data_IF_608264026072
#
_entry.id   IF_608264026072
#
_cell.length_a   1.000
_cell.length_b   1.000
_cell.length_c   1.000
_cell.angle_alpha   90.00
_cell.angle_beta   90.00
_cell.angle_gamma   90.00
#
_symmetry.space_group_name_H-M   'P 1'
#
loop_
_entity.id
_entity.type
_entity.pdbx_description
1 polymer ?
#
# COMPACT_ATOMS: atom_id res chain seq x y z
N UNK A 1 -0.78 -16.11 -8.40
CA UNK A 1 0.07 -17.01 -7.66
C UNK A 1 1.03 -16.11 -6.99
N UNK A 2 1.27 -17.21 -6.19
CA UNK A 2 2.64 -17.16 -5.50
C UNK A 2 3.81 -16.72 -6.11
N UNK A 3 4.75 -16.06 -5.70
CA UNK A 3 5.79 -15.76 -6.75
C UNK A 3 7.05 -16.85 -6.74
N UNK A 4 7.90 -17.41 -7.29
CA UNK A 4 8.38 -18.57 -7.30
C UNK A 4 10.10 -18.13 -6.74
N UNK A 5 10.28 -17.17 -7.07
CA UNK A 5 11.29 -16.11 -6.55
C UNK A 5 11.42 -14.49 -6.88
N UNK A 6 11.98 -13.95 -6.11
CA UNK A 6 11.91 -12.66 -5.78
C UNK A 6 12.95 -12.21 -5.12
N UNK A 7 13.27 -10.18 -5.93
CA UNK A 7 14.14 -9.26 -4.93
C UNK A 7 12.28 -8.06 -4.46
N UNK A 8 12.72 -7.74 -3.26
CA UNK A 8 11.93 -7.10 -2.89
C UNK A 8 13.11 -5.77 -2.52
N UNK A 9 12.96 -4.67 -3.14
CA UNK A 9 13.52 -3.41 -2.99
C UNK A 9 12.62 -2.32 -2.13
N UNK A 10 12.85 -2.42 -0.96
CA UNK A 10 12.27 -0.88 0.01
C UNK A 10 13.11 0.30 -0.31
N UNK A 11 12.59 1.39 -1.39
CA UNK A 11 12.98 2.87 -1.16
C UNK A 11 12.61 3.50 0.04
N UNK A 12 13.60 3.81 0.98
CA UNK A 12 13.17 4.72 2.05
C UNK A 12 13.38 3.29 3.18
N UNK A 13 14.24 2.08 2.77
CA UNK A 13 13.90 0.61 3.72
C UNK A 13 14.64 1.11 5.10
N UNK A 14 15.63 2.39 5.17
CA UNK A 14 15.94 2.66 6.76
C UNK A 14 14.41 3.47 7.21
N UNK A 15 13.55 4.08 6.72
CA UNK A 15 12.50 4.80 7.37
C UNK A 15 11.37 3.96 8.20
N UNK A 16 10.50 4.68 9.02
CA UNK A 16 9.51 4.87 9.72
C UNK A 16 8.76 3.60 9.52
N UNK A 17 7.60 3.68 8.10
CA UNK A 17 6.96 2.45 7.58
C UNK A 17 8.03 1.11 7.39
N UNK A 18 8.95 1.27 6.67
CA UNK A 18 9.81 0.23 6.66
C UNK A 18 10.30 -1.32 8.02
N UNK A 19 11.06 0.02 9.34
CA UNK A 19 11.07 -0.41 10.31
C UNK A 19 9.63 -1.16 10.70
N UNK A 20 9.06 -0.28 11.08
CA UNK A 20 8.07 -0.66 12.08
C UNK A 20 6.81 -1.43 11.66
N UNK A 21 6.69 -1.58 10.33
CA UNK A 21 5.81 -2.49 9.55
C UNK A 21 6.19 -3.42 8.36
N UNK A 22 6.97 -2.99 7.35
CA UNK A 22 7.65 -3.91 5.95
C UNK A 22 8.14 -4.52 6.99
N UNK A 23 9.59 -4.73 7.41
CA UNK A 23 10.45 -5.55 8.15
C UNK A 23 9.60 -6.59 8.64
N UNK A 24 8.83 -6.21 9.94
CA UNK A 24 8.06 -6.91 10.63
C UNK A 24 7.33 -7.66 9.94
N UNK A 25 6.56 -7.15 8.89
CA UNK A 25 5.39 -8.10 8.38
C UNK A 25 6.07 -9.52 7.37
N UNK A 26 7.28 -8.90 6.81
CA UNK A 26 8.07 -9.66 5.79
C UNK A 26 9.01 -11.07 6.99
N UNK A 27 9.25 -10.98 8.50
CA UNK A 27 9.62 -11.40 8.97
C UNK A 27 8.50 -12.34 9.57
N UNK A 28 7.09 -12.06 10.00
CA UNK A 28 5.73 -12.71 9.85
C UNK A 28 5.69 -13.72 8.56
N UNK A 29 6.27 -13.52 7.46
CA UNK A 29 5.99 -14.20 6.41
C UNK A 29 7.35 -15.65 6.37
N UNK A 30 8.26 -15.19 6.44
CA UNK A 30 9.42 -15.77 6.93
C UNK A 30 9.27 -16.74 7.38
N UNK A 31 8.71 -16.56 8.86
CA UNK A 31 8.57 -17.45 10.05
C UNK A 31 7.37 -18.51 9.35
N UNK A 32 6.45 -18.07 8.57
CA UNK A 32 5.17 -18.87 7.82
C UNK A 32 5.98 -19.55 6.75
N UNK A 33 7.09 -19.62 6.22
CA UNK A 33 7.33 -20.22 5.25
C UNK A 33 6.98 -20.07 3.87
N UNK A 34 6.53 -18.79 3.90
CA UNK A 34 5.89 -18.15 2.58
C UNK A 34 6.70 -17.65 1.51
N UNK A 35 8.07 -17.42 2.20
CA UNK A 35 9.08 -16.89 1.43
C UNK A 35 9.85 -17.85 0.84
N UNK A 36 10.36 -17.58 -0.61
CA UNK A 36 11.18 -18.55 -1.33
C UNK A 36 12.26 -19.02 -0.86
N UNK A 37 13.16 -19.46 -0.93
CA UNK A 37 14.35 -19.33 -0.76
C UNK A 37 15.21 -18.74 -0.69
N UNK A 38 15.29 -18.09 -2.04
CA UNK A 38 16.03 -17.29 -2.84
C UNK A 38 16.00 -15.79 -2.71
N UNK A 39 14.64 -15.74 -2.21
CA UNK A 39 13.60 -14.10 -1.71
C UNK A 39 14.67 -13.11 -0.90
N UNK A 40 15.64 -12.05 -1.49
CA UNK A 40 16.19 -11.02 -1.05
C UNK A 40 15.10 -9.56 -0.74
N UNK A 41 15.49 -9.66 0.44
CA UNK A 41 14.85 -8.16 0.57
C UNK A 41 16.23 -6.55 0.63
N UNK A 42 15.63 -5.72 -0.14
CA UNK A 42 17.16 -5.15 -0.40
C UNK A 42 16.63 -3.27 0.15
N UNK A 43 17.34 -3.27 0.98
CA UNK A 43 16.81 -1.92 1.65
C UNK A 43 17.69 -0.65 1.04
N UNK A 44 16.66 0.07 0.47
CA UNK A 44 17.67 1.67 0.37
C UNK A 44 17.93 2.35 1.23
N UNK A 45 18.77 3.48 1.57
CA UNK A 45 18.83 4.57 2.26
C UNK A 45 20.10 5.60 2.21
N UNK A 46 19.32 6.59 2.29
CA UNK A 46 20.58 7.83 2.03
C UNK A 46 21.76 7.96 2.61
N UNK A 47 21.76 7.01 3.88
CA UNK A 47 22.95 7.12 4.95
C UNK A 47 23.97 6.04 4.49
N UNK A 48 25.18 6.26 4.32
CA UNK A 48 26.87 5.53 4.15
C UNK A 48 26.52 4.40 4.88
N UNK A 49 25.76 3.31 5.07
CA UNK A 49 25.43 2.81 6.43
C UNK A 49 26.63 1.30 5.87
N UNK A 50 27.42 0.37 6.41
CA UNK A 50 27.63 -1.03 6.30
C UNK A 50 26.73 -1.79 6.00
N UNK A 51 26.49 -2.59 5.83
CA UNK A 51 25.53 -3.92 5.70
C UNK A 51 25.07 -4.29 7.30
N UNK A 52 26.01 -4.16 8.20
CA UNK A 52 26.13 -4.56 10.28
C UNK A 52 25.95 -3.20 10.66
N UNK A 53 26.04 -2.17 10.23
CA UNK A 53 25.33 -0.91 10.89
C UNK A 53 23.84 -0.87 10.33
N UNK A 54 23.25 -1.11 8.91
CA UNK A 54 22.03 -1.30 8.75
C UNK A 54 21.45 -2.40 9.87
N UNK A 55 21.80 -3.28 9.58
CA UNK A 55 21.44 -4.47 10.41
C UNK A 55 21.39 -4.63 11.97
N UNK A 56 22.42 -3.72 12.27
CA UNK A 56 22.40 -3.01 14.19
C UNK A 56 21.08 -2.22 14.21
N UNK A 57 20.47 -1.52 13.29
CA UNK A 57 19.70 -0.06 13.09
C UNK A 57 18.34 -1.42 13.16
N UNK A 58 18.09 -2.10 12.35
CA UNK A 58 17.34 -3.08 11.86
C UNK A 58 16.91 -3.73 13.32
N UNK A 59 17.93 -4.33 14.05
CA UNK A 59 17.83 -5.15 15.85
C UNK A 59 16.98 -4.03 16.31
N UNK A 60 17.33 -2.11 16.31
CA UNK A 60 17.33 -1.31 17.61
C UNK A 60 15.84 -0.85 16.83
N UNK A 61 15.23 -0.97 15.74
CA UNK A 61 14.31 -0.15 15.33
C UNK A 61 13.26 -1.06 14.47
N UNK A 62 13.38 -2.22 14.03
CA UNK A 62 12.47 -2.80 13.67
C UNK A 62 12.09 -4.42 14.53
N UNK A 63 13.29 -5.20 15.16
CA UNK A 63 12.76 -5.96 16.04
C UNK A 63 11.74 -5.66 17.43
N UNK A 64 11.65 -4.75 17.92
CA UNK A 64 10.41 -4.35 19.11
C UNK A 64 9.22 -4.21 18.06
N UNK A 65 9.06 -4.14 17.26
CA UNK A 65 8.01 -4.07 16.39
C UNK A 65 7.53 -5.64 15.92
N UNK A 66 7.83 -6.23 16.12
CA UNK A 66 7.73 -8.28 15.76
C UNK A 66 7.75 -8.73 17.03
N UNK A 67 6.65 -9.56 16.93
CA UNK A 67 5.70 -10.79 18.13
C UNK A 67 6.22 -11.11 18.17
N UNK A 68 7.59 -11.35 19.37
CA UNK A 68 8.08 -13.17 19.65
C UNK A 68 8.97 -13.57 18.66
N UNK A 69 10.17 -12.68 18.59
CA UNK A 69 11.26 -12.97 17.70
C UNK A 69 11.79 -14.24 17.94
N UNK A 70 11.68 -15.71 16.82
CA UNK A 70 12.43 -16.49 17.54
C UNK A 70 13.71 -16.76 16.92
N UNK A 71 14.75 -17.25 17.36
CA UNK A 71 16.25 -17.97 17.31
C UNK A 71 15.98 -19.65 16.78
N UNK A 72 16.39 -19.82 15.68
CA UNK A 72 17.47 -19.23 14.54
C UNK A 72 17.06 -18.25 13.48
N UNK A 73 15.53 -18.55 13.66
CA UNK A 73 14.34 -17.88 12.56
C UNK A 73 15.02 -16.22 12.46
N UNK A 74 15.17 -15.76 13.66
CA UNK A 74 15.41 -14.49 13.34
C UNK A 74 16.54 -13.96 12.81
N UNK A 75 17.62 -14.82 13.19
CA UNK A 75 18.97 -14.55 12.44
C UNK A 75 18.94 -15.45 10.78
N UNK A 76 18.05 -16.51 10.48
CA UNK A 76 18.14 -16.50 9.07
C UNK A 76 17.42 -15.26 8.19
N UNK A 77 16.56 -14.67 9.20
CA UNK A 77 15.93 -13.71 8.38
C UNK A 77 16.70 -12.33 7.59
N UNK A 78 17.52 -12.22 8.87
CA UNK A 78 18.45 -11.18 8.85
C UNK A 78 19.60 -11.16 7.31
N UNK A 79 19.40 -12.80 6.98
CA UNK A 79 20.60 -12.97 5.80
C UNK A 79 19.71 -12.70 4.54
N UNK A 80 18.43 -12.47 4.78
CA UNK A 80 17.68 -12.25 3.45
C UNK A 80 17.76 -10.43 3.29
N UNK A 81 18.25 -9.68 3.78
CA UNK A 81 18.51 -7.99 4.32
C UNK A 81 19.71 -7.42 3.62
N UNK A 82 19.61 -6.93 2.61
CA UNK A 82 20.65 -6.43 1.78
C UNK A 82 20.73 -4.67 2.14
N UNK A 83 21.49 -4.27 2.63
CA UNK A 83 21.54 -2.92 2.67
C UNK A 83 21.85 -2.09 1.02
N UNK A 84 21.30 -0.71 0.71
CA UNK A 84 22.61 -0.52 -0.34
C UNK A 84 22.34 1.15 0.21
N UNK A 85 23.41 1.76 -0.17
CA UNK A 85 23.17 3.24 -0.14
C UNK A 85 22.77 4.31 -1.18
N UNK A 86 21.79 4.76 -1.69
CA UNK A 86 21.14 4.88 -3.18
C UNK A 86 20.16 6.15 -2.78
N UNK A 87 20.40 7.00 -3.34
CA UNK A 87 19.92 8.82 -3.34
C UNK A 87 18.74 8.35 -4.33
N UNK A 88 17.46 8.04 -3.86
CA UNK A 88 16.72 8.15 -5.10
C UNK A 88 16.06 9.39 -5.81
N UNK A 89 16.70 10.37 -5.85
CA UNK A 89 16.88 11.21 -6.77
C UNK A 89 18.27 11.57 -7.52
N UNK A 90 19.09 10.74 -6.92
CA UNK A 90 20.73 10.76 -8.03
C UNK A 90 20.65 9.39 -8.46
N UNK A 91 20.10 9.36 -10.21
CA UNK A 91 20.59 8.54 -11.30
C UNK A 91 21.94 7.76 -10.95
N UNK A 92 22.84 8.73 -11.03
CA UNK A 92 24.31 8.09 -10.86
C UNK A 92 24.25 7.02 -9.94
N UNK A 93 23.63 6.85 -8.45
CA UNK A 93 23.71 6.41 -7.16
C UNK A 93 23.36 4.91 -7.87
N UNK A 94 22.25 4.52 -8.61
CA UNK A 94 21.49 3.23 -9.04
C UNK A 94 22.69 2.36 -9.28
N UNK A 95 23.57 2.51 -9.78
CA UNK A 95 24.75 1.60 -10.39
C UNK A 95 25.29 0.86 -9.30
N UNK A 96 25.22 1.20 -8.05
CA UNK A 96 24.96 -0.27 -6.80
C UNK A 96 23.67 -0.42 -6.53
N UNK A 97 22.77 -0.12 -6.95
CA UNK A 97 21.39 -1.24 -6.80
C UNK A 97 21.24 -2.03 -7.46
N UNK A 98 21.60 -2.19 -9.13
CA UNK A 98 21.92 -2.72 -10.37
C UNK A 98 23.14 -3.81 -9.83
N UNK A 99 24.33 -3.71 -9.40
CA UNK A 99 25.06 -4.43 -9.18
C UNK A 99 24.76 -5.63 -7.76
N UNK A 100 23.67 -4.92 -6.55
CA UNK A 100 22.79 -5.65 -5.20
C UNK A 100 21.87 -6.57 -6.13
N UNK A 101 21.16 -6.11 -7.28
CA UNK A 101 19.98 -7.03 -7.51
C UNK A 101 21.05 -8.29 -8.34
N UNK A 102 19.66 -9.18 -8.62
CA UNK A 102 20.22 -10.64 -9.08
C UNK A 102 20.29 -10.71 -10.49
N UNK A 103 21.38 -10.82 -11.21
CA UNK A 103 21.24 -10.91 -12.58
C UNK A 103 20.40 -12.09 -13.38
N UNK A 104 19.13 -12.13 -12.95
CA UNK A 104 18.46 -12.77 -13.66
C UNK A 104 16.93 -12.47 -14.08
N UNK A 105 16.83 -12.01 -15.36
CA UNK A 105 15.71 -10.97 -15.86
C UNK A 105 14.43 -11.99 -15.45
N UNK A 106 14.34 -13.13 -15.35
CA UNK A 106 13.11 -14.26 -15.29
C UNK A 106 12.31 -13.77 -13.41
N UNK A 107 13.65 -13.35 -12.53
CA UNK A 107 13.34 -13.14 -11.14
C UNK A 107 12.21 -11.77 -11.30
N UNK A 108 11.38 -11.83 -10.21
CA UNK A 108 9.97 -10.69 -10.40
C UNK A 108 10.84 -9.87 -9.34
N UNK A 109 10.77 -8.39 -9.59
CA UNK A 109 11.61 -6.89 -9.44
C UNK A 109 10.66 -6.73 -8.45
N UNK A 110 10.08 -6.31 -7.48
CA UNK A 110 9.40 -5.63 -6.37
C UNK A 110 9.54 -4.40 -6.38
N UNK A 111 9.59 -2.78 -6.33
CA UNK A 111 9.78 -1.73 -6.08
C UNK A 111 8.96 -1.23 -5.00
N UNK A 112 9.18 -1.33 -3.43
CA UNK A 112 8.53 -0.60 -3.12
C UNK A 112 8.73 0.57 -2.43
N UNK A 113 7.93 1.79 -2.77
CA UNK A 113 7.93 3.29 -2.78
C UNK A 113 7.40 3.47 -1.07
N UNK A 114 8.48 3.54 -0.12
CA UNK A 114 8.05 3.82 1.48
C UNK A 114 8.65 5.42 1.70
N UNK A 115 8.60 5.92 0.56
CA UNK A 115 8.75 7.26 0.15
C UNK A 115 7.73 8.47 -0.03
N UNK A 116 8.37 9.71 0.47
CA UNK A 116 7.15 10.67 0.24
C UNK A 116 6.67 10.35 -1.65
N UNK A 117 5.40 10.87 -1.74
CA UNK A 117 4.96 10.82 -2.98
C UNK A 117 5.33 11.54 -3.90
N UNK A 118 5.83 12.81 -3.92
CA UNK A 118 7.04 13.77 -4.70
C UNK A 118 7.56 13.07 -5.51
N UNK A 119 8.18 11.60 -4.61
CA UNK A 119 9.45 10.85 -4.90
C UNK A 119 9.43 9.77 -6.28
N UNK A 120 7.73 9.73 -6.62
CA UNK A 120 7.87 8.64 -7.18
C UNK A 120 8.15 8.61 -8.37
N UNK A 121 7.40 9.69 -9.59
CA UNK A 121 7.85 10.17 -10.85
C UNK A 121 9.42 10.08 -11.01
N UNK A 122 9.63 10.48 -9.82
CA UNK A 122 11.77 10.40 -10.13
C UNK A 122 12.25 9.00 -10.15
N UNK A 123 11.96 8.24 -8.82
CA UNK A 123 12.24 6.94 -8.79
C UNK A 123 11.65 5.97 -9.72
N UNK A 124 10.76 5.88 -10.52
CA UNK A 124 10.09 4.94 -11.57
C UNK A 124 11.37 5.89 -12.61
N UNK A 125 11.14 6.91 -13.13
CA UNK A 125 12.09 7.50 -14.34
C UNK A 125 13.73 7.02 -14.12
N UNK A 126 14.41 7.22 -12.84
CA UNK A 126 15.37 6.58 -12.61
C UNK A 126 15.76 5.12 -12.43
N UNK A 127 14.70 4.53 -12.25
CA UNK A 127 14.67 2.88 -12.40
C UNK A 127 14.57 2.62 -14.36
N UNK A 128 13.84 3.15 -14.91
CA UNK A 128 13.69 3.09 -16.54
C UNK A 128 15.16 3.53 -16.93
N UNK A 129 15.87 4.35 -16.72
CA UNK A 129 16.91 5.05 -17.19
C UNK A 129 17.93 4.48 -16.93
N UNK A 130 18.12 3.10 -16.04
CA UNK A 130 19.05 2.37 -15.61
C UNK A 130 18.62 0.82 -15.89
N UNK A 131 17.64 0.91 -16.57
CA UNK A 131 17.04 -0.72 -17.57
C UNK A 131 16.54 -1.52 -16.01
N UNK A 132 16.46 -0.87 -14.80
CA UNK A 132 15.62 -1.74 -13.53
C UNK A 132 14.65 -2.04 -13.94
N UNK A 133 13.77 -1.43 -14.42
CA UNK A 133 12.20 -1.51 -14.69
C UNK A 133 12.42 -2.36 -16.26
N UNK A 134 12.15 -3.95 -15.47
CA UNK A 134 12.28 -4.49 -16.77
C UNK A 134 10.51 -4.88 -16.74
N UNK A 135 9.76 -6.09 -17.22
CA UNK A 135 8.59 -6.14 -17.76
C UNK A 135 8.46 -7.29 -17.02
N UNK A 136 9.16 -8.17 -15.71
CA UNK A 136 8.79 -8.70 -14.88
C UNK A 136 8.71 -7.97 -13.23
N UNK A 137 8.99 -6.73 -13.29
CA UNK A 137 9.30 -5.63 -12.63
C UNK A 137 8.02 -5.12 -11.78
N UNK A 138 7.57 -4.75 -10.81
CA UNK A 138 5.85 -4.68 -10.21
C UNK A 138 6.16 -3.41 -9.22
N UNK A 139 6.09 -2.27 -9.37
CA UNK A 139 5.82 -1.11 -8.14
C UNK A 139 4.57 -0.93 -7.51
N UNK A 140 5.03 -0.91 -5.66
CA UNK A 140 3.61 -0.49 -4.81
C UNK A 140 4.21 1.00 -4.27
N UNK A 141 2.92 1.42 -4.50
CA UNK A 141 2.91 2.75 -4.05
C UNK A 141 1.76 3.14 -2.70
N UNK A 142 3.23 3.96 -2.04
CA UNK A 142 1.90 4.04 -1.07
C UNK A 142 1.08 5.72 -1.18
N UNK A 143 -0.28 5.44 0.03
CA UNK A 143 -0.96 6.79 -0.31
C UNK A 143 0.37 7.78 0.33
N UNK A 144 -0.17 9.00 0.01
CA UNK A 144 -1.22 9.91 -0.54
C UNK A 144 -0.66 9.89 -2.71
N UNK A 145 -2.05 9.67 -3.17
CA UNK A 145 -1.89 9.71 -4.53
C UNK A 145 -2.33 10.44 -5.19
N UNK A 146 -1.64 11.90 -4.77
CA UNK A 146 -2.39 13.23 -5.45
C UNK A 146 -3.35 13.36 -4.06
N UNK A 147 -4.00 14.77 -4.15
CA UNK A 147 -4.30 15.72 -3.43
C UNK A 147 -5.68 16.39 -4.00
N UNK A 148 -5.68 15.92 -5.14
CA UNK A 148 -7.25 15.95 -6.28
C UNK A 148 -7.21 15.25 -7.36
N UNK A 149 -8.09 15.15 -8.33
CA UNK A 149 -8.02 14.65 -9.14
C UNK A 149 -6.74 14.83 -10.02
N UNK A 150 -6.85 15.86 -10.46
CA UNK A 150 -5.46 16.40 -11.26
C UNK A 150 -3.98 15.58 -10.85
N UNK A 151 -3.57 16.15 -9.96
CA UNK A 151 -2.64 15.77 -9.49
C UNK A 151 -2.41 13.71 -9.07
N UNK A 152 -3.59 13.33 -9.08
CA UNK A 152 -3.88 12.19 -8.87
C UNK A 152 -3.58 11.44 -10.83
N UNK A 153 -4.32 11.83 -11.47
CA UNK A 153 -3.82 11.59 -13.41
C UNK A 153 -2.54 12.32 -13.30
N UNK A 154 -1.66 12.90 -12.62
CA UNK A 154 -0.49 13.17 -12.83
C UNK A 154 0.68 11.93 -12.64
N UNK A 155 0.13 11.85 -11.51
CA UNK A 155 1.37 10.87 -10.69
C UNK A 155 0.97 9.44 -11.39
N UNK A 156 -0.22 8.93 -12.03
CA UNK A 156 -0.52 7.98 -12.47
C UNK A 156 -0.30 8.04 -13.63
N UNK A 157 0.28 9.11 -14.67
CA UNK A 157 0.69 8.87 -16.43
C UNK A 157 2.10 8.73 -16.18
N UNK A 158 2.77 9.75 -15.06
CA UNK A 158 4.00 9.69 -14.81
C UNK A 158 4.96 8.04 -14.22
N UNK A 159 3.71 7.54 -13.69
CA UNK A 159 4.34 6.15 -13.30
C UNK A 159 3.70 5.29 -14.34
N UNK A 160 2.87 5.46 -15.32
CA UNK A 160 2.85 4.40 -16.31
C UNK A 160 3.24 4.65 -17.46
N UNK A 161 4.22 5.64 -17.84
CA UNK A 161 5.41 5.67 -18.81
C UNK A 161 6.76 4.71 -18.52
N UNK A 162 6.61 4.47 -17.26
CA UNK A 162 7.41 2.99 -16.83
C UNK A 162 7.20 1.91 -16.56
N UNK A 163 5.26 1.61 -15.95
CA UNK A 163 5.30 0.66 -15.68
C UNK A 163 3.68 0.53 -15.93
N UNK A 164 3.41 -0.92 -16.92
CA UNK A 164 1.87 -1.00 -17.06
C UNK A 164 1.09 -1.13 -15.98
N UNK A 165 0.03 -1.24 -16.28
CA UNK A 165 -0.99 -0.89 -15.37
C UNK A 165 -0.96 -2.58 -14.54
N UNK A 166 -0.52 -3.83 -15.03
CA UNK A 166 -0.70 -4.65 -14.31
C UNK A 166 1.01 -4.98 -13.33
N UNK A 167 1.54 -3.53 -13.49
CA UNK A 167 2.74 -4.28 -12.86
C UNK A 167 2.26 -2.89 -11.36
N UNK A 168 1.48 -2.04 -11.43
CA UNK A 168 1.38 -0.86 -10.44
C UNK A 168 0.43 -1.93 -9.37
N UNK A 169 0.91 -1.56 -8.13
CA UNK A 169 0.27 -1.99 -6.62
C UNK A 169 -0.09 -0.85 -5.69
N UNK A 170 -1.36 0.00 -6.30
CA UNK A 170 -1.62 1.15 -5.09
C UNK A 170 -2.30 0.30 -3.96
N UNK A 171 -1.17 1.45 -2.54
CA UNK A 171 -1.76 -0.10 -1.19
C UNK A 171 -2.54 1.15 -0.84
N UNK A 172 -3.79 0.49 -0.60
CA UNK A 172 -5.27 0.56 0.47
C UNK A 172 -5.11 -0.18 1.61
N UNK A 173 -4.73 -0.16 2.69
CA UNK A 173 -4.25 -1.21 3.94
C UNK A 173 -5.77 -1.70 4.55
N UNK A 174 -7.01 -0.92 3.62
CA UNK A 174 -7.98 -1.38 4.58
C UNK A 174 -8.72 -2.57 3.57
N UNK A 175 -8.22 -3.08 2.21
CA UNK A 175 -8.34 -4.11 1.06
C UNK A 175 -7.68 -5.13 1.69
N UNK A 176 -6.48 -5.05 2.63
CA UNK A 176 -5.94 -6.41 3.31
C UNK A 176 -6.53 -6.40 4.40
N UNK A 177 -7.79 -5.62 5.20
CA UNK A 177 -8.26 -6.58 6.04
C UNK A 177 -9.32 -7.83 5.93
N UNK A 178 -9.19 -8.59 6.89
CA UNK A 178 -9.35 -9.81 6.50
C UNK A 178 -11.00 -9.86 6.42
N UNK A 179 -11.80 -9.26 7.36
CA UNK A 179 -13.11 -8.82 7.71
C UNK A 179 -13.46 -8.15 6.20
N UNK A 180 -12.76 -7.42 5.57
CA UNK A 180 -12.96 -6.23 3.98
C UNK A 180 -13.07 -7.65 3.52
N UNK A 181 -11.97 -8.29 2.97
CA UNK A 181 -12.18 -9.69 1.97
C UNK A 181 -13.19 -10.38 2.49
N UNK A 182 -13.64 -11.31 3.70
CA UNK A 182 -14.33 -11.58 4.22
C UNK A 182 -15.89 -11.06 2.99
N UNK A 183 -16.14 -9.72 2.87
CA UNK A 183 -17.57 -9.37 2.35
C UNK A 183 -17.51 -10.13 1.14
N UNK A 184 -16.59 -10.70 0.12
CA UNK A 184 -16.80 -10.88 -1.08
C UNK A 184 -17.81 -12.41 -0.91
N UNK A 185 -17.10 -13.18 0.40
CA UNK A 185 -17.63 -14.38 0.47
C UNK A 185 -18.95 -14.27 1.19
N UNK A 186 -18.93 -13.24 1.90
CA UNK A 186 -20.36 -13.35 2.57
C UNK A 186 -21.65 -13.00 1.70
N UNK A 187 -21.26 -11.99 0.55
CA UNK A 187 -22.50 -11.31 -0.32
C UNK A 187 -22.70 -12.43 -1.83
N UNK A 188 -21.85 -13.33 -1.67
CA UNK A 188 -21.77 -13.67 -3.26
C UNK A 188 -21.46 -15.44 -2.70
N UNK A 189 -20.88 -16.05 -1.79
CA UNK A 189 -21.10 -17.34 -1.72
C UNK A 189 -22.37 -17.68 -0.74
N UNK A 190 -23.39 -16.94 -0.51
CA UNK A 190 -24.85 -17.20 0.41
C UNK A 190 -25.41 -17.10 -0.11
N UNK A 191 -26.09 -18.32 -0.32
CA UNK A 191 -27.64 -18.02 -1.06
C UNK A 191 -28.50 -17.75 0.15
N UNK A 192 -28.88 -17.14 1.16
CA UNK A 192 -29.12 -16.44 1.54
C UNK A 192 -29.36 -14.97 1.56
N UNK A 193 -28.40 -14.75 1.32
CA UNK A 193 -27.63 -13.18 1.78
C UNK A 193 -27.98 -12.56 -0.31
N UNK A 194 -27.56 -13.15 -0.92
CA UNK A 194 -27.39 -12.95 -2.27
C UNK A 194 -28.70 -12.08 -2.58
N UNK A 195 -29.94 -13.01 -2.03
CA UNK A 195 -31.20 -12.36 -2.71
C UNK A 195 -31.67 -11.24 -1.99
N UNK A 196 -31.06 -10.83 -1.32
CA UNK A 196 -31.70 -9.87 -0.15
C UNK A 196 -31.10 -8.79 -0.88
N UNK A 197 -29.81 -9.08 -0.88
CA UNK A 197 -29.16 -7.85 -1.25
C UNK A 197 -29.16 -6.47 -2.37
N UNK A 198 -30.20 -6.00 -2.34
CA UNK A 198 -30.91 -5.46 -3.23
C UNK A 198 -32.11 -4.29 -2.79
N UNK A 199 -32.11 -3.46 -3.48
CA UNK A 199 -33.16 -2.06 -2.60
C UNK A 199 -34.81 -2.51 -2.21
N UNK A 200 -34.66 -3.47 -2.87
CA UNK A 200 -36.39 -3.91 -2.71
C UNK A 200 -36.46 -4.62 -0.48
N UNK A 201 -35.23 -5.25 0.10
CA UNK A 201 -35.24 -5.73 0.95
C UNK A 201 -33.89 -4.77 1.66
N UNK A 202 -33.28 -4.14 1.44
CA UNK A 202 -32.55 -2.68 1.96
C UNK A 202 -33.06 -1.96 2.07
N UNK A 203 -33.44 -0.94 3.15
CA UNK A 203 -33.47 0.74 3.26
C UNK A 203 -32.49 1.19 2.85
N UNK A 204 -31.44 1.10 3.91
CA UNK A 204 -30.02 1.73 4.10
C UNK A 204 -29.00 1.10 4.27
N UNK A 205 -27.86 1.40 4.03
CA UNK A 205 -26.07 1.01 4.32
C UNK A 205 -25.35 1.38 5.46
N UNK A 206 -24.82 1.63 6.10
CA UNK A 206 -24.35 2.47 7.02
C UNK A 206 -22.60 2.21 6.66
N UNK A 207 -21.83 2.87 6.57
CA UNK A 207 -20.41 2.48 6.66
C UNK A 207 -19.92 3.64 7.56
N UNK A 208 -19.27 3.03 8.94
CA UNK A 208 -18.73 3.92 9.94
C UNK A 208 -16.75 3.47 9.87
N UNK A 209 -16.30 4.28 10.60
CA UNK A 209 -14.92 4.34 10.12
C UNK A 209 -14.86 5.45 11.58
N UNK A 210 -14.60 4.61 12.96
CA UNK A 210 -14.39 5.74 13.83
C UNK A 210 -13.19 5.70 14.76
N UNK A 211 -12.40 6.24 15.03
CA UNK A 211 -10.94 6.44 15.55
C UNK A 211 -11.03 6.81 17.01
N UNK A 212 -10.56 6.37 18.25
CA UNK A 212 -10.36 7.35 19.16
C UNK A 212 -9.03 8.06 19.71
N UNK A 213 -8.34 7.89 18.84
CA UNK A 213 -6.99 8.39 18.81
C UNK A 213 -7.33 10.01 17.71
N UNK A 214 -6.63 11.37 18.15
CA UNK A 214 -6.79 12.57 18.05
C UNK A 214 -5.33 12.20 16.53
N UNK A 215 -5.54 13.60 16.35
CA UNK A 215 -4.28 14.11 15.27
C UNK A 215 -2.56 13.19 15.82
N UNK A 216 -3.15 13.77 17.02
CA UNK A 216 -1.27 13.62 17.60
C UNK A 216 0.18 14.17 16.46
N UNK A 217 0.73 13.21 16.52
CA UNK A 217 2.15 13.64 15.86
C UNK A 217 1.83 13.88 13.90
N UNK A 218 0.63 13.86 13.74
CA UNK A 218 0.66 14.11 12.37
C UNK A 218 -0.19 15.67 11.62
N UNK A 219 -0.12 16.58 12.43
CA UNK A 219 -0.84 17.69 12.39
C UNK A 219 -0.76 18.31 11.35
N UNK A 220 0.65 18.54 10.82
CA UNK A 220 1.29 19.27 9.53
C UNK A 220 0.38 18.64 8.32
N UNK A 221 0.31 17.09 8.59
CA UNK A 221 -0.02 16.35 7.01
C UNK A 221 -1.55 16.35 7.30
N UNK A 222 -1.95 15.95 8.62
CA UNK A 222 -3.61 16.05 8.63
C UNK A 222 -4.64 17.17 8.08
N UNK A 223 -3.73 18.59 8.81
CA UNK A 223 -4.24 20.06 8.47
C UNK A 223 -4.70 19.98 7.31
N UNK A 224 -3.73 20.01 5.81
CA UNK A 224 -3.97 19.57 4.65
C UNK A 224 -4.68 18.48 4.21
N UNK A 225 -4.95 17.59 4.61
CA UNK A 225 -5.49 16.52 4.33
C UNK A 225 -7.25 16.38 4.42
N UNK A 226 -7.42 16.71 5.90
CA UNK A 226 -8.62 16.40 6.69
C UNK A 226 -9.32 14.68 6.19
N UNK A 227 -10.15 14.51 7.38
CA UNK A 227 -11.08 13.40 7.22
C UNK A 227 -11.65 12.69 5.84
N UNK A 228 -11.84 13.84 4.76
CA UNK A 228 -12.30 13.68 3.60
C UNK A 228 -11.29 13.00 2.79
N UNK A 229 -9.95 13.05 2.63
CA UNK A 229 -8.67 12.57 1.83
C UNK A 229 -8.23 11.44 2.70
N UNK A 230 -8.02 11.49 3.65
CA UNK A 230 -7.20 10.78 4.82
C UNK A 230 -8.18 9.21 4.84
N UNK A 231 -9.26 9.17 4.78
CA UNK A 231 -9.97 8.29 5.23
C UNK A 231 -11.51 8.45 4.27
N UNK A 232 -12.31 8.90 3.74
CA UNK A 232 -13.23 8.78 3.05
C UNK A 232 -13.04 8.57 1.58
N UNK A 233 -12.40 9.49 0.76
CA UNK A 233 -11.59 9.33 -0.87
C UNK A 233 -10.92 7.90 -0.84
N UNK A 234 -10.39 6.90 -0.05
CA UNK A 234 -9.79 6.02 0.07
C UNK A 234 -10.36 5.28 0.63
N UNK A 235 -9.97 4.72 1.89
CA UNK A 235 -11.15 3.48 2.42
C UNK A 235 -12.64 3.10 2.63
N UNK A 236 -13.00 4.54 2.60
CA UNK A 236 -14.94 4.36 2.72
C UNK A 236 -15.33 4.09 1.52
N UNK A 237 -14.28 4.61 0.77
CA UNK A 237 -14.76 4.21 -1.27
C UNK A 237 -14.58 2.92 -1.96
N UNK A 238 -13.66 2.75 -0.67
CA UNK A 238 -13.11 0.92 -1.52
C UNK A 238 -14.29 0.36 -0.29
N UNK A 239 -14.96 0.90 0.85
CA UNK A 239 -15.73 -0.49 1.11
C UNK A 239 -17.22 -0.11 0.32
N UNK A 240 -17.14 0.91 0.07
CA UNK A 240 -18.36 1.15 -0.73
C UNK A 240 -18.56 0.71 -2.02
N UNK A 241 -17.83 0.44 -2.09
CA UNK A 241 -17.30 -0.44 -4.13
C UNK A 241 -17.68 -1.71 -3.41
N UNK A 242 -16.97 -2.50 -2.53
CA UNK A 242 -17.41 -4.05 -2.19
C UNK A 242 -18.35 -4.16 -2.23
N UNK A 243 -19.09 -2.96 -0.97
CA UNK A 243 -20.45 -3.35 -0.73
C UNK A 243 -21.84 -3.07 -1.69
N UNK A 244 -21.75 -2.88 -2.60
CA UNK A 244 -22.52 -1.84 -3.67
C UNK A 244 -22.38 -2.62 -5.28
N UNK A 245 -21.56 -3.16 -5.09
CA UNK A 245 -20.79 -3.90 -6.44
C UNK A 245 -21.65 -5.27 -6.77
N UNK A 246 -22.43 -5.32 -8.25
CA UNK A 246 -22.80 -6.78 -8.51
C UNK A 246 -21.95 -7.73 -8.75
N UNK A 247 -22.28 -8.70 -8.54
CA UNK A 247 -21.35 -10.11 -8.37
C UNK A 247 -20.48 -10.12 -9.67
N UNK A 248 -19.16 -10.11 -9.32
CA UNK A 248 -18.41 -10.46 -10.40
C UNK A 248 -18.51 -11.66 -11.21
N UNK A 249 -17.81 -11.38 -12.72
CA UNK A 249 -18.58 -12.59 -13.21
C UNK A 249 -17.18 -14.04 -12.97
N UNK A 250 -15.96 -13.43 -12.24
CA UNK A 250 -15.20 -14.26 -11.89
C UNK A 250 -14.78 -13.54 -10.41
N UNK A 251 -13.61 -14.84 -9.29
CA UNK A 251 -13.07 -13.78 -8.65
C UNK A 251 -11.59 -13.16 -8.72
N UNK A 252 -11.69 -13.35 -10.34
CA UNK A 252 -10.29 -13.17 -11.13
C UNK A 252 -10.29 -11.25 -10.45
N UNK A 253 -8.74 -10.83 -10.31
CA UNK A 253 -8.18 -9.46 -10.06
C UNK A 253 -9.51 -8.46 -10.90
N UNK A 254 -9.12 -8.61 -12.27
CA UNK A 254 -9.86 -7.72 -13.33
C UNK A 254 -11.36 -7.61 -13.08
N UNK A 255 -11.77 -8.86 -13.29
CA UNK A 255 -13.53 -8.91 -13.00
C UNK A 255 -14.29 -8.03 -12.14
N UNK A 256 -13.58 -8.27 -10.74
CA UNK A 256 -13.54 -8.05 -9.13
C UNK A 256 -13.55 -6.20 -9.31
N UNK A 257 -12.26 -5.52 -9.93
CA UNK A 257 -12.07 -4.23 -10.67
C UNK A 257 -13.60 -3.97 -11.28
N UNK A 258 -13.52 -4.57 -12.56
CA UNK A 258 -14.80 -3.99 -13.18
C UNK A 258 -16.05 -4.12 -12.56
N UNK A 259 -16.30 -4.73 -11.58
CA UNK A 259 -17.89 -4.68 -10.61
C UNK A 259 -17.28 -3.04 -9.97
N UNK A 260 -16.23 -3.26 -9.20
CA UNK A 260 -16.10 -2.07 -8.21
C UNK A 260 -16.19 -1.01 -9.34
N UNK A 261 -16.08 -0.41 -10.58
CA UNK A 261 -15.74 0.72 -11.34
C UNK A 261 -17.07 0.89 -11.70
N UNK A 262 -18.18 0.26 -11.99
CA UNK A 262 -19.57 0.15 -12.19
C UNK A 262 -20.08 0.68 -11.25
N UNK A 263 -19.93 0.47 -10.24
CA UNK A 263 -20.32 1.08 -8.73
C UNK A 263 -19.87 2.63 -8.74
N UNK A 264 -18.42 2.80 -8.70
CA UNK A 264 -18.22 4.86 -9.03
C UNK A 264 -18.72 5.29 -10.52
N UNK A 265 -18.84 4.45 -11.11
CA UNK A 265 -19.66 5.08 -12.64
C UNK A 265 -20.69 5.61 -12.45
N UNK A 266 -21.83 4.77 -11.42
CA UNK A 266 -22.82 4.88 -10.84
C UNK A 266 -23.31 5.98 -9.88
N UNK A 267 -22.55 6.34 -9.24
CA UNK A 267 -22.30 7.66 -8.28
C UNK A 267 -22.37 8.96 -9.21
N UNK A 268 -23.90 9.58 -7.76
CA UNK A 268 -24.47 10.87 -8.83
C UNK A 268 -23.56 11.71 -7.43
N UNK A 269 -22.62 12.65 -8.73
CA UNK A 269 -22.55 14.05 -8.56
C UNK A 269 -22.97 14.56 -7.56
N UNK A 270 -22.43 14.71 -6.77
CA UNK A 270 -23.04 16.26 -6.02
C UNK A 270 -22.88 17.36 -6.60
N UNK A 271 -24.14 18.08 -6.77
CA UNK A 271 -24.76 19.62 -6.57
C UNK A 271 -24.33 20.45 -6.05
N UNK A 272 -24.17 21.81 -5.92
CA UNK A 272 -24.22 22.48 -4.58
C UNK A 272 -25.06 22.06 -3.80
N UNK A 273 -26.38 22.29 -4.22
CA UNK A 273 -27.43 21.93 -3.13
C UNK A 273 -27.11 20.66 -2.28
N UNK A 274 -27.46 19.15 -2.81
CA UNK A 274 -27.14 18.05 -2.94
C UNK A 274 -25.69 18.18 -1.63
N UNK A 275 -24.71 19.05 -1.72
CA UNK A 275 -23.29 18.87 -0.72
C UNK A 275 -23.98 19.45 0.33
N UNK A 276 -24.73 20.69 0.74
CA UNK A 276 -25.09 21.40 1.84
C UNK A 276 -26.17 20.72 2.75
N UNK A 277 -26.76 19.61 1.71
CA UNK A 277 -28.02 18.80 2.87
C UNK A 277 -27.70 18.05 3.08
N UNK A 278 -26.55 16.89 2.06
CA UNK A 278 -26.25 15.61 2.16
C UNK A 278 -25.08 15.16 3.05
N UNK A 279 -23.64 16.40 3.30
CA UNK A 279 -22.39 16.51 3.96
C UNK A 279 -22.62 17.63 5.15
N UNK A 280 -22.44 16.75 6.28
CA UNK A 280 -21.86 17.77 7.49
C UNK A 280 -20.64 17.27 7.78
N UNK A 281 -19.47 18.25 7.86
CA UNK A 281 -18.39 18.24 8.74
C UNK A 281 -17.96 18.55 9.96
N UNK A 282 -17.42 18.24 10.95
CA UNK A 282 -17.31 18.24 12.23
C UNK A 282 -15.40 18.10 12.54
N UNK A 283 -15.16 19.26 13.72
CA UNK A 283 -13.97 19.32 14.07
C UNK A 283 -14.18 19.00 15.53
N UNK A 284 -13.29 18.16 15.88
CA UNK A 284 -13.33 17.95 17.42
C UNK A 284 -12.83 18.82 18.51
N UNK A 285 -13.44 19.24 19.07
CA UNK A 285 -12.89 20.27 20.41
C UNK A 285 -12.59 19.23 21.48
N UNK A 286 -12.13 20.31 22.57
CA UNK A 286 -11.83 19.75 23.70
C UNK A 286 -12.77 18.90 24.46
N UNK A 287 -12.60 17.58 24.80
CA UNK A 287 -13.32 16.18 25.11
C UNK A 287 -13.19 16.67 26.80
N UNK A 288 -14.19 15.84 27.37
CA UNK A 288 -14.37 15.60 28.74
C UNK A 288 -13.49 14.66 29.75
N UNK A 289 -13.06 13.72 28.80
CA UNK A 289 -12.07 13.46 29.40
C UNK A 289 -10.83 13.19 28.22
N UNK A 290 -9.98 12.96 28.70
CA UNK A 290 -8.63 13.43 28.67
C UNK A 290 -8.21 14.13 27.33
N UNK A 291 -9.30 15.09 27.55
CA UNK A 291 -9.12 16.78 27.30
C UNK A 291 -9.72 16.53 25.51
#
# INVERSE_FOLDING_TARGET
MALNDFDLVLFGGSGDLAMRKLLPAMYSRHLAGDLPPGARIICLGRHAWSQEEFLHSVELSSKPHIKAPAEPQYTQFLERIVYVSVNATDVNTYGALAEALRDDDSLTRVYYLATPPHLFSQICENLAATGLATPNSRVVLEKPLGRDLASARQINAEVGKVFAESQIYRIDHYLGKETVQNLLALRFGNILFEPLWRREWISDVQITIAEKIGVGNRMGYYDNSGALRDMLQNHLLQLLCIVAMEPPTSISPDAVRDAKLQVLRSLKKFTPTTLSQNIVRGQYPAGHVDG
#
